data_IF_377765421890
#
_entry.id   IF_377765421890
#
_cell.length_a   1.000
_cell.length_b   1.000
_cell.length_c   1.000
_cell.angle_alpha   90.00
_cell.angle_beta   90.00
_cell.angle_gamma   90.00
#
_symmetry.space_group_name_H-M   'P 1'
#
loop_
_entity.id
_entity.type
_entity.pdbx_description
1 polymer ?
#
# COMPACT_ATOMS: atom_id res chain seq x y z
N UNK A 1 0.61 9.83 -19.18
CA UNK A 1 -0.41 10.64 -17.71
C UNK A 1 -1.31 9.43 -16.64
N UNK A 2 -1.82 8.69 -17.76
CA UNK A 2 -2.69 7.69 -16.49
C UNK A 2 -2.13 7.00 -15.88
N UNK A 3 -0.34 6.22 -15.79
CA UNK A 3 -0.01 5.22 -15.17
C UNK A 3 0.30 6.15 -14.01
N UNK A 4 0.84 8.10 -13.64
CA UNK A 4 1.35 8.13 -12.54
C UNK A 4 -0.38 8.73 -11.85
N UNK A 5 -1.28 8.75 -12.60
CA UNK A 5 -2.83 8.83 -11.63
C UNK A 5 -2.94 7.59 -11.08
N UNK A 6 -2.97 6.11 -11.22
CA UNK A 6 -3.24 5.30 -10.76
C UNK A 6 -1.95 5.06 -9.96
N UNK A 7 -0.52 5.28 -10.02
CA UNK A 7 0.06 5.53 -9.07
C UNK A 7 -0.09 5.70 -7.79
N UNK A 8 -0.36 7.27 -7.66
CA UNK A 8 -1.32 7.88 -6.70
C UNK A 8 -2.32 7.93 -6.37
N UNK A 9 -3.49 7.02 -6.69
CA UNK A 9 -4.79 6.33 -6.57
C UNK A 9 -4.01 5.19 -5.41
N UNK A 10 -2.87 4.63 -5.86
CA UNK A 10 -2.53 3.37 -5.28
C UNK A 10 -1.98 4.30 -3.86
N UNK A 11 -1.11 4.88 -3.73
CA UNK A 11 -0.77 5.36 -3.01
C UNK A 11 -1.76 5.86 -1.70
N UNK A 12 -2.75 6.66 -2.20
CA UNK A 12 -3.62 7.14 -1.89
C UNK A 12 -4.81 5.98 -0.70
N UNK A 13 -4.86 5.19 -1.36
CA UNK A 13 -5.42 3.97 -0.79
C UNK A 13 -4.36 3.01 -0.08
N UNK A 14 -3.33 3.35 -0.05
CA UNK A 14 -2.06 2.31 1.19
C UNK A 14 -2.30 3.96 2.08
N UNK A 15 -2.52 4.93 1.77
CA UNK A 15 -2.62 5.74 3.19
C UNK A 15 -4.17 5.73 3.93
N UNK A 16 -5.00 4.96 3.45
CA UNK A 16 -6.41 4.92 4.19
C UNK A 16 -5.74 2.84 4.48
N UNK A 17 -5.77 2.10 3.99
CA UNK A 17 -4.87 0.86 4.39
C UNK A 17 -4.27 1.35 5.79
N UNK A 18 -3.43 1.91 5.70
CA UNK A 18 -2.47 2.25 6.86
C UNK A 18 -3.30 2.46 8.13
N UNK A 19 -3.69 3.93 8.24
CA UNK A 19 -4.45 4.74 9.12
C UNK A 19 -6.06 3.84 9.47
N UNK A 20 -6.14 3.00 8.75
CA UNK A 20 -7.69 2.16 9.11
C UNK A 20 -6.92 0.81 9.98
N UNK A 21 -6.32 0.18 10.03
CA UNK A 21 -5.43 -0.46 10.83
C UNK A 21 -4.87 0.06 11.71
N UNK A 22 -4.36 1.25 11.97
CA UNK A 22 -4.02 1.83 12.86
C UNK A 22 -5.13 2.51 14.24
N UNK A 23 -6.28 2.62 13.37
CA UNK A 23 -8.16 2.31 14.34
C UNK A 23 -7.56 1.39 14.93
N UNK A 24 -8.40 0.36 13.87
CA UNK A 24 -8.25 -1.22 14.20
C UNK A 24 -7.45 -1.74 15.66
N UNK A 25 -6.39 -1.64 15.22
CA UNK A 25 -5.27 -2.20 16.01
C UNK A 25 -4.52 -1.15 16.76
N UNK A 26 -4.96 -0.85 17.80
CA UNK A 26 -4.63 0.90 18.48
C UNK A 26 -3.08 0.39 19.11
N UNK A 27 -2.42 -1.03 19.49
CA UNK A 27 -1.37 -1.50 19.63
C UNK A 27 -0.51 -1.02 18.38
N UNK A 28 -0.84 -1.73 17.28
CA UNK A 28 0.53 -1.18 16.26
C UNK A 28 0.06 0.19 15.93
N UNK A 29 -0.77 1.37 16.70
CA UNK A 29 -0.49 2.34 15.84
C UNK A 29 0.25 3.45 16.19
N UNK A 30 0.88 4.29 14.86
CA UNK A 30 1.86 5.19 15.44
C UNK A 30 1.88 6.38 15.63
N UNK A 31 0.21 6.74 15.34
CA UNK A 31 -0.49 8.00 15.21
C UNK A 31 -0.83 8.39 13.66
N UNK A 32 -1.58 9.55 13.65
CA UNK A 32 -1.50 9.47 12.22
C UNK A 32 -0.79 9.43 11.19
N UNK A 33 0.27 10.50 11.81
CA UNK A 33 1.62 10.97 10.66
C UNK A 33 2.08 9.59 10.48
N UNK A 34 2.47 9.00 11.74
CA UNK A 34 3.31 7.73 11.76
C UNK A 34 2.61 6.40 10.74
N UNK A 35 1.01 6.51 10.62
CA UNK A 35 0.00 5.51 10.24
C UNK A 35 0.13 6.08 8.43
N UNK A 36 0.28 7.28 8.03
CA UNK A 36 0.16 7.78 6.93
C UNK A 36 1.60 7.05 5.84
N UNK A 37 2.48 7.65 6.89
CA UNK A 37 3.86 6.78 6.12
C UNK A 37 4.40 5.65 6.20
N UNK A 38 3.71 4.86 7.06
CA UNK A 38 3.89 2.91 7.27
C UNK A 38 2.71 2.73 5.82
N UNK A 39 1.53 3.44 5.40
CA UNK A 39 0.74 3.43 4.53
C UNK A 39 1.39 3.75 2.87
N UNK A 40 2.19 4.65 3.01
CA UNK A 40 2.77 4.71 1.64
C UNK A 40 3.76 3.91 1.57
N UNK A 41 4.35 3.89 2.46
CA UNK A 41 5.98 2.79 2.23
C UNK A 41 5.25 1.55 2.06
N UNK A 42 4.04 1.13 3.14
CA UNK A 42 4.18 -0.30 3.06
C UNK A 42 3.40 -0.84 1.57
N UNK A 43 2.22 0.51 0.91
CA UNK A 43 1.75 -0.12 -0.18
C UNK A 43 3.04 0.26 -1.55
N UNK A 44 3.61 0.98 -1.77
CA UNK A 44 4.96 1.21 -2.49
C UNK A 44 5.74 -0.48 -2.40
N UNK A 45 5.68 -0.85 -1.21
CA UNK A 45 6.69 -2.19 -1.01
C UNK A 45 5.82 -3.04 -1.71
N UNK A 46 4.45 -3.28 -1.40
CA UNK A 46 3.78 -4.45 -1.65
C UNK A 46 3.62 -4.69 -3.08
N UNK A 47 3.43 -3.18 -3.92
CA UNK A 47 3.05 -2.88 -5.33
C UNK A 47 4.80 -3.31 -6.09
N UNK A 48 5.81 -3.12 -5.55
CA UNK A 48 6.83 -3.13 -6.69
C UNK A 48 7.34 -4.68 -5.72
N UNK A 49 7.28 -4.81 -5.17
CA UNK A 49 7.57 -6.42 -4.95
C UNK A 49 6.44 -7.59 -5.34
N UNK A 50 5.31 -7.32 -5.94
CA UNK A 50 4.57 -8.42 -6.67
C UNK A 50 3.87 -7.76 -7.74
N UNK A 51 4.73 -6.46 -8.76
CA UNK A 51 4.01 -5.89 -9.42
C UNK A 51 4.47 -6.99 -10.82
N UNK A 52 5.68 -7.89 -10.69
CA UNK A 52 5.51 -8.42 -11.50
C UNK A 52 4.52 -10.08 -11.91
N UNK A 53 3.87 -9.85 -11.12
CA UNK A 53 2.83 -10.55 -11.53
C UNK A 53 1.67 -9.80 -12.34
N UNK A 54 2.11 -8.56 -13.15
CA UNK A 54 1.49 -7.81 -13.90
C UNK A 54 -0.07 -6.35 -13.72
N UNK A 55 -0.02 -6.41 -12.20
CA UNK A 55 -0.78 -5.06 -11.66
C UNK A 55 -0.43 -4.15 -11.17
N UNK A 56 1.37 -4.11 -11.57
CA UNK A 56 1.91 -2.37 -11.74
C UNK A 56 1.05 -1.56 -12.45
N UNK A 57 1.45 -0.40 -12.06
CA UNK A 57 0.65 0.65 -12.87
C UNK A 57 1.00 0.75 -14.26
N UNK A 58 1.82 0.43 -14.83
CA UNK A 58 2.54 0.35 -16.17
C UNK A 58 1.67 -0.54 -16.82
N UNK A 59 1.97 -2.46 -16.42
CA UNK A 59 1.25 -3.62 -17.04
C UNK A 59 -0.45 -3.31 -16.92
N UNK A 60 -1.12 -2.68 -16.27
CA UNK A 60 -2.03 -1.72 -16.62
C UNK A 60 -2.88 -1.14 -17.21
N UNK A 61 -1.89 -0.02 -17.91
CA UNK A 61 -1.58 0.36 -19.04
C UNK A 61 -1.04 -0.31 -20.44
N UNK A 62 -0.74 -1.27 -20.61
CA UNK A 62 -0.22 -1.95 -21.45
C UNK A 62 -0.53 -2.23 -22.65
N UNK A 63 -2.29 -2.53 -22.66
CA UNK A 63 -2.57 -2.27 -23.78
C UNK A 63 -3.43 -1.43 -24.69
N UNK A 64 -3.15 -0.07 -23.80
CA UNK A 64 -3.95 1.06 -24.45
C UNK A 64 -5.85 1.25 -23.97
N UNK A 65 -5.97 0.20 -22.86
CA UNK A 65 -7.45 0.25 -22.28
C UNK A 65 -7.29 -0.06 -20.96
N UNK A 66 -7.84 0.46 -19.96
CA UNK A 66 -7.22 -0.18 -18.75
C UNK A 66 -8.26 -1.39 -18.07
N UNK A 67 -7.48 -2.43 -17.51
CA UNK A 67 -7.63 -3.54 -17.48
C UNK A 67 -8.04 -3.06 -15.96
N UNK A 68 -9.42 -3.75 -15.71
CA UNK A 68 -10.15 -3.51 -14.60
C UNK A 68 -10.08 -3.98 -13.93
N UNK A 69 -9.11 -5.49 -13.93
CA UNK A 69 -9.23 -6.83 -12.77
C UNK A 69 -8.60 -6.53 -12.53
N UNK A 70 -6.81 -6.06 -12.99
CA UNK A 70 -5.70 -5.55 -12.68
C UNK A 70 -5.63 -4.43 -12.03
N UNK A 71 -6.50 -3.62 -12.38
CA UNK A 71 -6.71 -2.01 -11.48
C UNK A 71 -7.28 -2.59 -9.79
N UNK A 72 -8.07 -3.47 -9.83
CA UNK A 72 -8.66 -4.02 -8.99
C UNK A 72 -7.96 -4.34 -8.06
N UNK A 73 -6.66 -5.20 -8.59
CA UNK A 73 -5.87 -5.85 -7.52
C UNK A 73 -5.14 -5.07 -7.43
N UNK A 74 -4.38 -4.09 -8.45
CA UNK A 74 -3.59 -3.10 -7.56
C UNK A 74 -3.85 -2.46 -6.06
N UNK A 75 -5.42 -1.70 -6.41
CA UNK A 75 -5.73 -1.48 -4.70
C UNK A 75 -6.28 -2.07 -3.50
N UNK A 76 -6.57 -3.28 -4.35
CA UNK A 76 -6.52 -4.17 -2.86
C UNK A 76 -4.96 -4.81 -2.27
N UNK A 77 -4.40 -4.85 -3.07
CA UNK A 77 -2.40 -4.68 -2.34
C UNK A 77 -2.47 -3.53 -2.34
N UNK A 78 -2.62 -2.71 -2.35
CA UNK A 78 -2.21 -1.21 -2.10
C UNK A 78 -2.85 -0.86 -0.58
N UNK A 79 -4.46 -1.32 -0.47
CA UNK A 79 -4.81 -1.17 0.84
C UNK A 79 -4.10 -2.19 1.89
N UNK A 80 -4.01 -3.40 1.12
CA UNK A 80 -3.70 -4.45 2.33
C UNK A 80 -1.94 -4.26 2.71
N UNK A 81 -1.14 -3.84 1.62
CA UNK A 81 0.12 -3.19 1.63
C UNK A 81 0.34 -2.17 2.72
N UNK A 82 -0.71 -1.43 2.48
CA UNK A 82 -0.76 -0.06 3.67
C UNK A 82 -0.49 -0.71 5.38
N UNK A 83 -1.80 -1.63 4.95
CA UNK A 83 -2.22 -2.40 6.76
C UNK A 83 -0.94 -2.80 7.66
N UNK A 84 -0.81 -3.75 6.57
CA UNK A 84 0.54 -4.76 6.48
C UNK A 84 1.87 -3.99 7.03
N UNK A 85 2.06 -3.03 6.30
CA UNK A 85 3.28 -2.39 6.60
C UNK A 85 3.47 -1.08 8.03
N UNK A 86 2.44 -1.22 8.03
CA UNK A 86 2.05 -0.90 9.55
C UNK A 86 2.24 -1.64 10.91
N UNK A 87 1.64 -2.98 10.45
CA UNK A 87 1.73 -3.62 11.30
C UNK A 87 3.33 -4.71 11.54
N UNK A 88 4.15 -4.34 10.45
CA UNK A 88 5.63 -4.98 10.09
C UNK A 88 6.28 -4.05 11.21
N UNK A 89 6.37 -2.70 10.65
CA UNK A 89 7.27 -1.52 11.46
C UNK A 89 6.88 -1.52 12.73
N UNK A 90 5.85 -1.69 13.64
CA UNK A 90 5.79 -2.27 14.85
C UNK A 90 6.60 -3.24 15.19
N UNK A 91 6.62 -4.40 14.40
CA UNK A 91 7.36 -5.99 14.86
C UNK A 91 8.28 -5.63 14.75
N UNK A 92 9.39 -4.59 13.77
CA UNK A 92 10.46 -4.47 13.57
C UNK A 92 10.60 -3.61 14.89
N UNK A 93 10.14 -2.55 15.28
CA UNK A 93 10.55 -1.38 16.24
C UNK A 93 10.53 -1.92 17.63
N UNK A 94 9.77 -3.25 17.77
CA UNK A 94 9.52 -3.80 18.88
C UNK A 94 10.83 -4.79 19.06
N UNK A 95 11.38 -5.67 18.02
CA UNK A 95 12.67 -6.56 18.17
C UNK A 95 13.85 -5.32 18.30
N UNK A 96 13.84 -4.43 17.67
CA UNK A 96 15.66 -3.84 17.64
C UNK A 96 15.28 -3.10 19.09
N UNK A 97 14.61 -3.08 19.52
CA UNK A 97 14.46 -2.40 21.08
C UNK A 97 14.76 -3.49 22.25
N UNK A 98 14.91 -4.40 21.50
CA UNK A 98 15.68 -5.37 22.59
C UNK A 98 16.73 -5.88 22.44
#
# INVERSE_FOLDING_TARGET
>A
MTQTLISLISIFVGIIGGNFAGIIFKKYSFGLIGNTIAGVFGSIFFIKSFGRLGFDPFSIMKTGSYNVTLLTINILVSFFGGAIGLIAIKYLKNKLNK
#
